data_IF_724979016590
#
_entry.id   IF_724979016590
#
_cell.length_a   1.000
_cell.length_b   1.000
_cell.length_c   1.000
_cell.angle_alpha   90.00
_cell.angle_beta   90.00
_cell.angle_gamma   90.00
#
_symmetry.space_group_name_H-M   'P 1'
#
loop_
_entity.id
_entity.type
_entity.pdbx_description
1 polymer ?
#
# COMPACT_ATOMS: atom_id res chain seq x y z
N UNK A 1 -102.25 1.66 -3.92
CA UNK A 1 -101.22 3.01 -3.11
C UNK A 1 -100.36 2.66 -2.91
N UNK A 2 -99.69 3.15 -3.51
CA UNK A 2 -97.66 3.10 -3.88
C UNK A 2 -96.97 2.92 -2.47
N UNK A 3 -95.82 1.96 -2.52
CA UNK A 3 -95.38 1.94 -1.23
C UNK A 3 -93.39 1.30 -1.80
N UNK A 4 -92.97 2.73 -1.86
CA UNK A 4 -91.49 2.66 -2.98
C UNK A 4 -89.95 1.77 -1.73
N UNK A 5 -90.09 0.99 -2.14
CA UNK A 5 -88.37 0.69 -2.26
C UNK A 5 -87.19 1.29 -2.24
N UNK A 6 -86.84 2.06 -1.13
CA UNK A 6 -85.46 2.76 -0.66
C UNK A 6 -84.29 1.32 -0.65
N UNK A 7 -83.56 1.28 -1.87
CA UNK A 7 -82.22 0.49 -1.83
C UNK A 7 -81.63 1.28 -0.86
N UNK A 8 -80.96 0.23 -0.12
CA UNK A 8 -79.25 0.31 1.07
C UNK A 8 -78.44 0.00 0.16
N UNK A 9 -77.78 1.12 -0.33
CA UNK A 9 -76.32 0.58 -0.57
C UNK A 9 -75.56 0.77 0.28
N UNK A 10 -74.78 -0.45 0.98
CA UNK A 10 -73.67 -0.77 1.87
C UNK A 10 -72.68 -0.44 0.72
N UNK A 11 -71.92 0.97 1.45
CA UNK A 11 -70.46 0.90 0.77
C UNK A 11 -69.50 0.06 1.75
N UNK A 12 -68.76 -1.07 1.29
CA UNK A 12 -67.78 -1.02 1.85
C UNK A 12 -66.46 -0.78 1.44
N UNK A 13 -66.15 0.12 2.98
CA UNK A 13 -64.83 1.00 2.72
C UNK A 13 -63.82 -0.40 3.05
N UNK A 14 -63.25 -0.99 2.14
CA UNK A 14 -61.78 -1.77 2.63
C UNK A 14 -60.44 -0.60 2.86
N UNK A 15 -60.99 -0.68 4.11
CA UNK A 15 -59.70 0.17 4.88
C UNK A 15 -58.47 -0.62 5.11
N UNK A 16 -57.57 -0.49 3.78
CA UNK A 16 -56.24 -1.13 3.30
C UNK A 16 -55.66 -0.44 4.58
N UNK A 17 -55.23 -1.50 5.58
CA UNK A 17 -53.90 -1.33 6.57
C UNK A 17 -52.31 -1.12 5.92
N UNK A 18 -52.57 -0.03 5.94
CA UNK A 18 -50.61 -0.13 5.12
C UNK A 18 -50.11 -0.18 6.80
N UNK A 19 -49.83 -1.56 6.98
CA UNK A 19 -48.39 -1.68 7.76
C UNK A 19 -47.35 -0.82 7.67
N UNK A 20 -47.13 0.12 8.69
CA UNK A 20 -45.34 0.84 8.48
C UNK A 20 -44.57 0.18 8.27
N UNK A 21 -44.06 -0.05 7.22
CA UNK A 21 -43.16 -0.77 6.95
C UNK A 21 -41.87 0.30 7.76
N UNK A 22 -41.75 -0.36 9.02
CA UNK A 22 -40.53 0.30 9.54
C UNK A 22 -39.31 0.65 8.39
N UNK A 23 -38.97 1.69 8.05
CA UNK A 23 -38.36 2.32 7.24
C UNK A 23 -37.13 1.49 7.85
N UNK A 24 -36.23 0.42 7.73
CA UNK A 24 -34.50 0.04 8.33
C UNK A 24 -33.92 0.94 7.94
N UNK A 25 -33.45 1.92 8.62
CA UNK A 25 -32.41 3.17 8.30
C UNK A 25 -31.39 2.44 7.41
N UNK A 26 -31.64 3.30 6.09
CA UNK A 26 -30.61 2.75 5.34
C UNK A 26 -29.19 2.49 5.34
N UNK A 27 -28.50 1.06 5.45
CA UNK A 27 -27.66 0.92 6.22
C UNK A 27 -26.52 2.00 5.42
N UNK A 28 -25.56 2.53 6.17
CA UNK A 28 -24.49 3.69 5.96
C UNK A 28 -24.32 3.44 4.59
N UNK A 29 -23.91 3.73 3.91
CA UNK A 29 -22.91 3.95 2.96
C UNK A 29 -21.24 3.97 2.90
N UNK A 30 -20.68 3.35 2.67
CA UNK A 30 -19.34 3.60 2.79
C UNK A 30 -18.13 2.98 1.65
N UNK A 31 -17.36 4.35 1.52
CA UNK A 31 -16.54 4.08 0.60
C UNK A 31 -15.25 3.94 0.97
N UNK A 32 -14.65 3.15 0.14
CA UNK A 32 -12.97 2.79 0.31
C UNK A 32 -12.66 2.76 -0.39
N UNK A 33 -11.12 3.99 -0.31
CA UNK A 33 -10.07 3.59 -1.45
C UNK A 33 -9.34 3.56 -1.32
N UNK A 34 -8.99 2.40 -2.34
CA UNK A 34 -7.51 1.61 -2.34
C UNK A 34 -7.81 0.32 -1.84
N UNK A 35 -7.77 -0.94 -3.21
CA UNK A 35 -7.76 -2.36 -2.78
C UNK A 35 -6.69 -3.25 -2.22
N UNK A 36 -5.66 -2.75 -1.68
CA UNK A 36 -4.46 -3.06 -0.68
C UNK A 36 -4.87 -3.73 0.31
N UNK A 37 -3.63 -4.42 0.89
CA UNK A 37 -4.14 -5.20 2.29
C UNK A 37 -4.85 -4.60 3.29
N UNK A 38 -4.91 -3.19 3.73
CA UNK A 38 -5.84 -2.24 4.48
C UNK A 38 -7.49 -2.38 4.26
N UNK A 39 -7.06 -1.80 2.68
CA UNK A 39 -8.69 -1.22 1.73
C UNK A 39 -9.22 -2.58 1.63
N UNK A 40 -8.71 -3.32 1.15
CA UNK A 40 -9.43 -4.87 0.61
C UNK A 40 -10.23 -5.83 2.35
N UNK A 41 -9.19 -5.90 3.38
CA UNK A 41 -9.28 -6.07 4.52
C UNK A 41 -10.67 -5.62 5.03
N UNK A 42 -10.73 -4.20 5.21
CA UNK A 42 -11.86 -3.18 5.91
C UNK A 42 -12.91 -3.56 4.77
N UNK A 43 -13.04 -3.13 3.84
CA UNK A 43 -14.27 -3.74 2.66
C UNK A 43 -14.60 -5.05 3.10
N UNK A 44 -14.42 -6.19 3.23
CA UNK A 44 -14.62 -7.60 3.94
C UNK A 44 -15.32 -7.72 5.11
N UNK A 45 -14.70 -7.07 6.47
CA UNK A 45 -14.85 -7.24 7.48
C UNK A 45 -16.30 -6.26 8.15
N UNK A 46 -16.27 -4.81 6.91
CA UNK A 46 -17.69 -4.48 7.14
C UNK A 46 -18.94 -5.06 6.75
N UNK A 47 -18.54 -5.84 5.43
CA UNK A 47 -19.72 -7.17 4.68
C UNK A 47 -19.85 -7.90 5.58
N UNK A 48 -18.98 -8.54 6.40
CA UNK A 48 -18.89 -9.69 6.97
C UNK A 48 -19.55 -9.81 8.35
N UNK A 49 -19.41 -8.21 9.20
CA UNK A 49 -19.94 -7.78 10.50
C UNK A 49 -21.73 -7.12 10.16
N UNK A 50 -21.43 -6.72 9.09
CA UNK A 50 -23.14 -6.24 8.89
C UNK A 50 -23.33 -6.34 7.06
N UNK A 51 -23.57 -7.28 6.79
CA UNK A 51 -24.36 -7.56 5.17
C UNK A 51 -24.91 -6.47 4.27
N UNK A 52 -25.42 -5.85 5.51
CA UNK A 52 -26.40 -4.71 5.04
C UNK A 52 -25.98 -3.08 4.61
N UNK A 53 -24.54 -2.94 5.19
CA UNK A 53 -23.90 -1.67 5.16
C UNK A 53 -23.66 -1.71 2.94
N UNK A 54 -24.17 -0.71 2.76
CA UNK A 54 -23.24 -0.69 1.15
C UNK A 54 -21.64 -0.06 1.03
N UNK A 55 -21.13 -1.49 0.65
CA UNK A 55 -19.79 -1.04 0.84
C UNK A 55 -19.05 -0.74 -0.59
N UNK A 56 -18.78 0.36 -1.10
CA UNK A 56 -18.53 0.83 -2.81
C UNK A 56 -17.36 1.11 -2.18
N UNK A 57 -15.48 0.00 -2.98
CA UNK A 57 -14.55 0.22 -3.22
C UNK A 57 -13.80 0.73 -4.09
N UNK A 58 -13.18 1.50 -4.25
CA UNK A 58 -12.29 2.30 -5.47
C UNK A 58 -10.91 1.79 -5.45
N UNK A 59 -10.80 1.27 -6.87
CA UNK A 59 -9.56 0.60 -7.21
C UNK A 59 -8.99 1.21 -8.35
N UNK A 60 -8.05 1.55 -8.81
CA UNK A 60 -7.30 2.34 -10.06
C UNK A 60 -6.41 1.21 -11.09
N UNK A 61 -5.73 -0.05 -10.22
CA UNK A 61 -5.37 -1.18 -10.72
C UNK A 61 -6.14 -2.21 -10.82
N UNK A 62 -6.34 -3.26 -12.48
CA UNK A 62 -7.44 -4.52 -12.84
C UNK A 62 -6.98 -5.27 -12.03
N UNK A 63 -5.63 -5.51 -10.78
CA UNK A 63 -5.29 -6.36 -9.67
C UNK A 63 -4.69 -5.80 -8.85
N UNK A 64 -4.10 -6.74 -7.75
CA UNK A 64 -3.16 -6.13 -6.88
C UNK A 64 -2.08 -6.84 -6.98
N UNK A 65 -1.07 -6.08 -6.91
CA UNK A 65 0.24 -7.21 -6.86
C UNK A 65 0.72 -6.73 -5.33
N UNK A 66 0.82 -7.82 -4.70
CA UNK A 66 1.19 -7.41 -3.23
C UNK A 66 2.15 -7.22 -2.61
N UNK A 67 2.05 -6.31 -1.64
CA UNK A 67 3.98 -6.10 -1.51
C UNK A 67 4.60 -7.51 -0.47
N UNK A 68 3.90 -7.94 0.47
CA UNK A 68 4.06 -8.95 1.02
C UNK A 68 4.65 -10.30 0.17
N UNK A 69 5.47 -10.49 0.10
CA UNK A 69 5.81 -11.70 -0.84
C UNK A 69 6.97 -11.08 -1.74
N UNK A 70 6.25 -9.80 -2.39
CA UNK A 70 7.28 -9.08 -3.29
C UNK A 70 8.78 -9.43 -3.24
N UNK A 71 9.73 -9.72 -2.10
CA UNK A 71 11.13 -9.74 -1.86
C UNK A 71 11.06 -11.26 -1.97
N UNK A 72 10.27 -12.42 -2.02
CA UNK A 72 10.25 -13.44 -2.69
C UNK A 72 10.61 -13.55 -4.09
N UNK A 73 9.90 -13.04 -5.17
CA UNK A 73 9.90 -12.62 -6.09
C UNK A 73 11.73 -12.36 -6.69
N UNK A 74 12.59 -11.22 -5.71
CA UNK A 74 13.56 -10.65 -6.02
C UNK A 74 14.03 -12.41 -5.63
N UNK A 75 14.03 -12.62 -3.95
CA UNK A 75 14.87 -13.95 -4.24
C UNK A 75 14.73 -15.57 -4.95
N UNK A 76 13.65 -15.06 -6.28
CA UNK A 76 13.53 -15.88 -6.62
C UNK A 76 12.65 -17.47 -6.34
N UNK A 77 12.28 -16.95 -5.17
CA UNK A 77 10.92 -18.61 -4.65
C UNK A 77 9.39 -18.11 -5.08
N UNK A 78 9.26 -17.28 -5.71
CA UNK A 78 7.81 -16.70 -6.30
C UNK A 78 8.01 -16.09 -7.45
N UNK A 79 7.15 -16.11 -7.90
CA UNK A 79 6.71 -15.05 -9.22
C UNK A 79 5.91 -13.75 -9.11
N UNK A 80 5.84 -13.00 -10.33
CA UNK A 80 4.60 -11.85 -9.99
C UNK A 80 3.56 -11.99 -10.03
N UNK A 81 3.48 -12.97 -10.95
CA UNK A 81 2.18 -13.48 -11.30
C UNK A 81 1.35 -14.20 -10.11
N UNK A 82 2.18 -15.05 -9.17
CA UNK A 82 2.22 -15.61 -7.95
C UNK A 82 1.43 -14.58 -7.07
N UNK A 83 2.07 -13.77 -6.75
CA UNK A 83 1.95 -12.66 -6.08
C UNK A 83 0.98 -11.42 -6.65
N UNK A 84 -0.06 -11.67 -7.80
CA UNK A 84 -1.07 -10.55 -7.90
C UNK A 84 -2.43 -11.45 -7.96
N UNK A 85 -3.21 -10.63 -7.33
CA UNK A 85 -4.47 -11.30 -7.18
C UNK A 85 -5.53 -10.15 -7.27
N UNK A 86 -7.13 -10.65 -8.36
CA UNK A 86 -8.05 -10.09 -8.59
C UNK A 86 -8.90 -9.93 -7.64
N UNK A 87 -9.61 -8.66 -7.77
CA UNK A 87 -11.01 -8.15 -6.78
C UNK A 87 -12.10 -9.22 -7.50
N UNK A 88 -11.99 -10.01 -8.15
CA UNK A 88 -13.06 -11.12 -7.90
C UNK A 88 -13.73 -11.75 -6.59
N UNK A 89 -12.47 -11.89 -5.55
CA UNK A 89 -13.23 -12.24 -4.53
C UNK A 89 -13.54 -11.00 -3.59
N UNK A 90 -13.51 -9.57 -3.83
CA UNK A 90 -14.63 -8.75 -3.21
C UNK A 90 -15.57 -8.32 -3.45
N UNK A 91 -15.79 -8.67 -5.10
CA UNK A 91 -17.28 -8.66 -5.29
C UNK A 91 -18.22 -9.92 -5.19
N UNK A 92 -17.35 -11.12 -5.54
CA UNK A 92 -18.17 -12.61 -4.98
C UNK A 92 -18.48 -11.98 -3.39
N UNK A 93 -17.41 -11.21 -2.37
CA UNK A 93 -17.91 -10.71 -1.05
C UNK A 93 -19.21 -9.90 -0.60
N UNK A 94 -20.04 -9.38 -2.30
CA UNK A 94 -20.86 -8.55 -1.98
C UNK A 94 -20.58 -6.93 -2.15
N UNK A 95 -19.50 -6.50 -2.14
CA UNK A 95 -18.77 -5.24 -2.54
C UNK A 95 -18.65 -4.80 -4.15
N UNK A 96 -18.92 -3.64 -4.20
CA UNK A 96 -19.15 -2.99 -5.22
C UNK A 96 -17.80 -2.64 -5.31
N UNK A 97 -17.17 -3.04 -6.50
CA UNK A 97 -16.13 -2.48 -6.83
C UNK A 97 -16.12 -1.57 -7.74
N UNK A 98 -15.63 -0.88 -7.74
CA UNK A 98 -15.33 0.43 -8.83
C UNK A 98 -14.03 0.88 -9.55
N UNK A 99 -13.71 0.19 -10.87
CA UNK A 99 -12.53 0.74 -11.33
C UNK A 99 -12.08 2.36 -11.73
N UNK A 100 -11.65 2.52 -10.71
CA UNK A 100 -11.26 4.25 -11.42
C UNK A 100 -10.18 4.92 -10.23
N UNK A 101 -9.41 5.75 -10.53
CA UNK A 101 -8.73 6.60 -9.87
C UNK A 101 -9.60 7.65 -8.78
N UNK A 102 -9.31 7.62 -7.69
CA UNK A 102 -9.98 8.56 -6.59
C UNK A 102 -9.06 9.82 -6.83
N UNK A 103 -9.50 11.12 -7.32
CA UNK A 103 -8.86 12.18 -7.48
C UNK A 103 -9.17 13.43 -6.64
N UNK A 104 -9.78 13.22 -5.69
CA UNK A 104 -10.30 14.44 -4.78
C UNK A 104 -11.29 13.38 -3.70
N UNK A 105 -10.94 14.33 -2.45
CA UNK A 105 -12.01 14.00 -1.49
C UNK A 105 -12.37 15.45 -1.02
N UNK A 106 -13.63 15.31 -1.19
CA UNK A 106 -14.24 16.34 -0.26
C UNK A 106 -15.20 15.78 1.09
N UNK A 107 -14.13 16.60 2.11
CA UNK A 107 -14.44 16.18 3.34
C UNK A 107 -16.22 17.27 3.87
N UNK A 108 -16.31 18.04 3.05
CA UNK A 108 -17.78 18.59 3.97
C UNK A 108 -18.79 17.93 2.86
N UNK A 109 -18.94 18.07 1.69
CA UNK A 109 -19.89 17.67 0.98
C UNK A 109 -20.04 15.74 1.13
N UNK A 110 -18.86 15.03 2.01
CA UNK A 110 -18.71 13.48 2.00
C UNK A 110 -18.82 12.96 0.78
N UNK A 111 -18.03 13.31 0.15
CA UNK A 111 -17.67 12.92 -1.47
C UNK A 111 -16.64 12.71 -1.97
N UNK A 112 -16.79 11.55 -2.59
CA UNK A 112 -15.12 11.13 -3.50
C UNK A 112 -15.63 11.46 -5.08
N UNK A 113 -14.16 11.93 -5.84
CA UNK A 113 -14.55 12.18 -6.93
C UNK A 113 -13.39 11.19 -7.52
N UNK A 114 -14.07 10.88 -8.63
CA UNK A 114 -13.06 9.72 -9.61
C UNK A 114 -12.35 10.92 -10.79
N UNK A 115 -11.37 10.43 -11.10
CA UNK A 115 -10.10 11.22 -12.60
C UNK A 115 -11.71 10.98 -13.63
N UNK A 116 -12.72 10.46 -13.78
CA UNK A 116 -13.85 10.62 -14.74
C UNK A 116 -14.64 11.75 -14.85
N UNK A 117 -14.77 12.27 -13.65
CA UNK A 117 -15.50 13.30 -12.69
C UNK A 117 -16.84 12.75 -12.19
N UNK A 118 -16.86 11.67 -12.23
CA UNK A 118 -18.54 11.16 -11.38
C UNK A 118 -17.90 10.69 -9.79
N UNK A 119 -18.88 10.91 -9.00
CA UNK A 119 -18.73 11.18 -7.96
C UNK A 119 -19.47 10.16 -6.66
N UNK A 120 -18.68 10.15 -5.24
CA UNK A 120 -19.39 8.42 -5.13
C UNK A 120 -19.41 9.39 -3.29
N UNK A 121 -20.73 9.40 -2.82
CA UNK A 121 -21.09 10.29 -1.59
C UNK A 121 -21.00 9.34 -0.34
N UNK A 122 -21.05 9.21 0.58
CA UNK A 122 -20.52 8.34 1.80
C UNK A 122 -20.55 8.91 3.01
N UNK A 123 -21.20 8.01 4.37
CA UNK A 123 -21.58 8.36 5.67
C UNK A 123 -20.26 8.14 6.61
N UNK A 124 -19.32 7.14 5.59
CA UNK A 124 -18.25 6.75 6.29
C UNK A 124 -17.10 6.75 5.15
N UNK A 125 -16.06 6.97 5.04
CA UNK A 125 -14.80 6.79 4.34
C UNK A 125 -13.29 5.91 4.82
N UNK A 126 -13.15 5.36 4.37
CA UNK A 126 -11.57 4.61 4.12
C UNK A 126 -10.79 4.72 3.48
N UNK A 127 -9.86 5.47 4.08
CA UNK A 127 -8.46 5.93 2.95
C UNK A 127 -7.50 5.17 2.99
N UNK A 128 -7.13 4.36 2.03
CA UNK A 128 -5.84 3.11 2.23
C UNK A 128 -5.17 3.30 0.86
N UNK A 129 -4.54 4.99 0.34
CA UNK A 129 -4.26 4.60 -1.07
C UNK A 129 -2.65 4.12 -0.40
N UNK A 130 -2.36 3.34 0.27
CA UNK A 130 -0.96 2.92 0.60
C UNK A 130 0.12 4.10 1.30
N UNK A 131 1.27 4.13 0.36
CA UNK A 131 2.13 4.99 0.43
C UNK A 131 2.26 5.60 -0.67
N UNK A 132 2.95 7.31 -0.57
CA UNK A 132 4.27 7.50 -1.68
C UNK A 132 5.60 7.85 -1.45
N UNK A 133 6.57 7.80 -2.89
CA UNK A 133 7.35 7.72 -2.07
C UNK A 133 8.18 9.25 -2.43
N UNK A 134 8.99 9.63 -1.00
CA UNK A 134 9.58 10.96 -1.04
C UNK A 134 10.66 10.86 -2.37
N UNK A 135 10.84 10.59 -3.69
CA UNK A 135 12.41 10.83 -4.55
C UNK A 135 13.31 11.98 -4.22
N UNK A 136 12.39 13.21 -3.70
CA UNK A 136 13.51 14.50 -3.74
C UNK A 136 13.99 14.25 -2.27
N UNK A 137 13.86 12.70 -1.75
CA UNK A 137 14.28 13.26 -0.07
C UNK A 137 15.89 12.44 -0.06
N UNK A 138 16.32 12.00 -1.55
CA UNK A 138 17.95 11.63 -1.66
C UNK A 138 18.25 12.93 -2.82
N UNK A 139 19.53 13.32 -2.73
CA UNK A 139 19.93 14.29 -3.80
C UNK A 139 20.32 13.47 -5.10
N UNK A 140 20.06 13.55 -6.22
CA UNK A 140 20.35 12.70 -7.61
C UNK A 140 19.39 11.58 -7.94
N UNK A 141 18.29 11.77 -6.59
CA UNK A 141 17.21 10.38 -7.11
C UNK A 141 15.97 11.17 -7.83
N UNK A 142 15.34 10.12 -8.42
CA UNK A 142 13.98 10.87 -9.15
C UNK A 142 13.30 9.37 -9.91
N UNK A 143 12.12 9.30 -10.09
CA UNK A 143 11.58 8.34 -10.71
C UNK A 143 12.36 8.22 -12.15
N UNK A 144 12.63 9.16 -12.83
CA UNK A 144 13.50 8.82 -13.63
C UNK A 144 14.86 7.84 -13.10
N UNK A 145 15.42 8.14 -12.65
CA UNK A 145 16.95 7.57 -11.43
C UNK A 145 16.27 5.89 -11.16
N UNK A 146 14.85 5.62 -10.74
CA UNK A 146 14.34 4.41 -10.71
C UNK A 146 14.46 3.80 -11.64
N UNK A 147 14.61 4.12 -12.71
CA UNK A 147 14.41 2.63 -13.98
C UNK A 147 16.05 2.50 -13.80
N UNK A 148 16.97 2.96 -13.41
CA UNK A 148 18.29 2.87 -13.43
C UNK A 148 18.33 1.60 -11.92
N UNK A 149 18.65 2.60 -10.81
CA UNK A 149 18.48 2.24 -9.21
C UNK A 149 16.72 1.79 -9.22
N UNK A 150 16.17 0.80 -9.30
CA UNK A 150 14.90 0.42 -8.63
C UNK A 150 14.63 0.78 -7.36
N UNK A 151 14.04 1.56 -6.76
CA UNK A 151 13.08 1.69 -5.00
C UNK A 151 13.01 -0.11 -5.06
N UNK A 152 11.97 -0.65 -5.76
CA UNK A 152 11.41 -2.03 -5.89
C UNK A 152 10.31 -1.82 -4.76
N UNK A 153 10.00 -1.11 -4.02
CA UNK A 153 9.26 -1.05 -2.93
C UNK A 153 7.60 -0.52 -3.22
N UNK A 154 7.06 -0.66 -4.21
CA UNK A 154 5.92 -0.72 -4.53
C UNK A 154 5.96 -1.84 -5.25
N UNK A 155 5.12 -2.89 -4.85
CA UNK A 155 5.58 -3.97 -6.16
C UNK A 155 4.84 -4.05 -7.71
N UNK A 156 5.38 -4.63 -8.38
CA UNK A 156 4.93 -4.80 -10.01
C UNK A 156 6.29 -4.30 -10.89
N UNK A 157 6.11 -3.73 -11.51
CA UNK A 157 7.06 -3.19 -12.46
C UNK A 157 8.74 -3.24 -11.92
N UNK A 158 8.91 -2.22 -10.61
CA UNK A 158 10.24 -2.01 -10.22
C UNK A 158 11.09 -3.52 -9.60
N UNK A 159 9.87 -4.39 -8.93
CA UNK A 159 10.41 -5.45 -8.58
C UNK A 159 10.87 -6.58 -9.59
N UNK A 160 10.05 -6.77 -11.03
CA UNK A 160 10.67 -6.95 -12.22
C UNK A 160 11.92 -6.78 -12.73
N UNK A 161 12.39 -5.32 -12.26
CA UNK A 161 13.28 -4.62 -12.66
C UNK A 161 14.29 -5.09 -11.74
N UNK A 162 14.47 -5.21 -10.79
CA UNK A 162 15.48 -5.16 -9.95
C UNK A 162 15.93 -6.66 -9.69
N UNK A 163 14.89 -7.49 -9.90
CA UNK A 163 15.06 -8.96 -10.32
C UNK A 163 15.94 -9.31 -11.14
N UNK A 164 15.90 -8.60 -12.56
CA UNK A 164 16.18 -8.93 -13.82
C UNK A 164 17.63 -8.73 -13.89
N UNK A 165 17.89 -7.27 -13.00
CA UNK A 165 19.05 -6.64 -12.59
C UNK A 165 19.98 -7.64 -11.69
N UNK A 166 19.54 -8.07 -10.90
CA UNK A 166 20.18 -8.99 -9.68
C UNK A 166 20.25 -10.24 -10.65
N UNK A 167 20.03 -10.80 -11.94
CA UNK A 167 19.53 -12.38 -12.47
C UNK A 167 20.92 -11.79 -13.64
N UNK A 168 21.18 -10.44 -14.00
CA UNK A 168 22.24 -10.25 -15.30
C UNK A 168 23.58 -9.77 -14.17
N UNK A 169 23.47 -9.41 -13.31
CA UNK A 169 24.90 -8.88 -12.70
C UNK A 169 25.66 -9.92 -12.52
N UNK A 170 26.96 -9.74 -12.48
CA UNK A 170 27.90 -11.05 -12.81
C UNK A 170 28.07 -11.69 -11.38
N UNK A 171 28.53 -12.80 -11.25
CA UNK A 171 29.15 -13.36 -9.79
C UNK A 171 30.25 -12.58 -9.49
N UNK A 172 30.69 -12.53 -8.44
CA UNK A 172 31.68 -11.33 -7.86
C UNK A 172 30.97 -9.77 -7.69
N UNK A 173 29.79 -9.25 -8.45
CA UNK A 173 29.54 -8.40 -8.54
C UNK A 173 28.83 -7.91 -6.90
N UNK A 174 28.37 -6.40 -7.11
CA UNK A 174 27.82 -5.79 -5.31
C UNK A 174 26.88 -5.24 -5.89
N UNK A 175 25.97 -5.73 -4.96
CA UNK A 175 24.62 -5.17 -4.67
C UNK A 175 24.42 -3.96 -3.64
N UNK A 176 23.90 -3.08 -3.50
CA UNK A 176 23.54 -2.05 -2.93
C UNK A 176 22.12 -1.89 -2.37
N UNK A 177 22.05 -1.84 -1.07
CA UNK A 177 20.62 -1.93 -0.37
C UNK A 177 20.99 -0.62 0.53
N UNK A 178 19.93 0.62 0.41
CA UNK A 178 20.15 1.56 0.56
C UNK A 178 18.42 1.70 1.44
N UNK A 179 18.47 1.23 2.65
CA UNK A 179 16.90 1.75 3.25
C UNK A 179 17.24 3.21 3.82
N UNK A 180 15.44 3.65 4.43
CA UNK A 180 15.43 4.97 4.61
C UNK A 180 15.25 5.39 5.87
N UNK A 181 15.42 5.98 6.81
CA UNK A 181 14.96 6.55 7.79
C UNK A 181 13.57 6.26 7.84
N UNK A 182 13.60 6.24 9.20
CA UNK A 182 12.07 5.82 9.84
C UNK A 182 11.35 7.41 9.79
N UNK A 183 9.85 7.71 9.63
CA UNK A 183 9.54 6.03 9.66
C UNK A 183 9.07 5.70 8.08
N UNK A 184 9.10 4.60 7.98
CA UNK A 184 8.48 4.09 6.72
C UNK A 184 7.75 2.75 6.32
N UNK A 185 7.19 2.18 5.80
CA UNK A 185 6.14 1.09 5.67
C UNK A 185 7.30 -0.15 5.50
N UNK A 186 7.17 -1.33 6.65
CA UNK A 186 7.45 -2.51 6.56
C UNK A 186 8.92 -2.37 6.19
N UNK A 187 8.92 -1.87 7.89
CA UNK A 187 10.60 -1.96 8.96
C UNK A 187 11.60 -3.09 8.90
N UNK A 188 10.84 -4.26 8.75
CA UNK A 188 11.76 -5.34 8.93
C UNK A 188 12.05 -5.92 7.39
N UNK A 189 11.36 -4.95 6.36
CA UNK A 189 11.30 -5.59 4.88
C UNK A 189 12.49 -5.15 4.21
N UNK A 190 13.18 -4.38 4.36
CA UNK A 190 14.77 -4.12 3.69
C UNK A 190 15.88 -5.02 4.26
N UNK A 191 15.89 -5.42 5.27
CA UNK A 191 16.93 -6.89 5.63
C UNK A 191 16.46 -8.28 5.28
N UNK A 192 14.37 -8.59 5.13
CA UNK A 192 13.73 -9.30 4.71
C UNK A 192 14.59 -9.22 3.15
N UNK A 193 14.41 -8.49 2.57
CA UNK A 193 15.21 -8.05 1.19
C UNK A 193 16.54 -8.87 0.78
N UNK A 194 17.51 -8.27 2.08
CA UNK A 194 18.69 -8.88 2.00
C UNK A 194 19.16 -10.79 2.44
N UNK A 195 18.04 -10.89 2.98
CA UNK A 195 18.66 -12.11 3.28
C UNK A 195 18.37 -13.07 2.13
N UNK A 196 16.69 -12.82 1.81
CA UNK A 196 16.24 -13.02 0.43
C UNK A 196 17.16 -13.39 -0.62
N UNK A 197 17.96 -12.39 -1.23
CA UNK A 197 19.06 -11.99 -1.99
C UNK A 197 19.80 -13.10 -1.88
N UNK A 198 20.42 -12.98 -0.49
CA UNK A 198 21.42 -13.18 -0.30
C UNK A 198 21.48 -14.74 -0.23
N UNK A 199 20.17 -15.83 -0.34
CA UNK A 199 19.68 -16.96 -0.55
C UNK A 199 20.16 -17.19 -1.82
N UNK A 200 19.61 -16.34 -2.85
CA UNK A 200 19.86 -16.43 -4.65
C UNK A 200 21.28 -16.21 -4.44
N UNK A 201 22.07 -15.31 -4.00
CA UNK A 201 23.51 -15.49 -4.14
C UNK A 201 24.32 -16.40 -3.78
N UNK A 202 23.62 -17.23 -2.79
CA UNK A 202 24.76 -18.65 -2.13
C UNK A 202 24.49 -19.19 -3.22
N UNK A 203 23.62 -19.77 -4.01
CA UNK A 203 23.01 -20.09 -4.90
C UNK A 203 23.97 -20.39 -6.18
N UNK A 204 23.56 -19.27 -6.76
CA UNK A 204 23.93 -18.94 -8.19
C UNK A 204 24.90 -17.76 -8.19
N UNK A 205 25.60 -17.09 -7.74
CA UNK A 205 25.93 -16.08 -7.40
C UNK A 205 27.17 -15.74 -5.62
N UNK A 206 27.65 -16.81 -5.40
CA UNK A 206 28.66 -16.91 -4.15
C UNK A 206 29.79 -15.89 -4.09
N UNK A 207 30.34 -15.43 -4.88
CA UNK A 207 31.13 -14.85 -4.89
C UNK A 207 31.03 -13.17 -4.93
N UNK A 208 29.91 -12.82 -4.84
CA UNK A 208 28.94 -11.83 -4.86
C UNK A 208 28.88 -11.49 -3.60
N UNK A 209 28.81 -9.90 -3.64
CA UNK A 209 28.49 -9.21 -2.19
C UNK A 209 27.47 -8.39 -1.91
N UNK A 210 26.61 -7.81 -0.92
CA UNK A 210 25.43 -6.99 -0.62
C UNK A 210 26.24 -6.38 0.62
N UNK A 211 26.07 -4.93 0.01
CA UNK A 211 26.31 -4.12 0.86
C UNK A 211 25.15 -3.29 1.53
N UNK A 212 24.96 -3.07 3.02
CA UNK A 212 23.64 -2.12 3.57
C UNK A 212 23.93 -0.98 3.64
N UNK A 213 23.91 0.07 2.97
CA UNK A 213 23.92 1.56 3.60
C UNK A 213 22.77 2.21 4.13
N UNK A 214 22.53 1.73 5.86
CA UNK A 214 21.53 2.30 6.53
C UNK A 214 21.32 3.38 6.85
N UNK A 215 20.43 4.25 6.75
CA UNK A 215 20.32 5.41 7.10
C UNK A 215 19.40 5.82 8.85
N UNK A 216 19.76 4.41 9.34
CA UNK A 216 19.28 4.58 11.12
C UNK A 216 20.59 3.40 11.38
N UNK A 217 20.55 3.94 12.84
CA UNK A 217 21.74 3.32 13.82
C UNK A 217 21.71 1.68 14.09
N UNK A 218 19.73 1.67 14.15
CA UNK A 218 19.46 -0.04 14.56
C UNK A 218 18.22 0.15 13.46
N UNK A 219 17.70 -0.96 13.33
CA UNK A 219 17.13 -1.47 12.19
C UNK A 219 15.84 -2.94 13.31
N UNK A 220 14.61 -3.14 12.25
CA UNK A 220 13.62 -4.14 13.26
C UNK A 220 14.41 -5.49 13.31
N UNK A 221 14.33 -6.04 14.23
CA UNK A 221 14.53 -7.62 14.18
C UNK A 221 16.08 -7.75 14.23
N UNK A 222 17.16 -6.67 14.15
CA UNK A 222 18.43 -6.42 13.76
C UNK A 222 19.19 -8.14 14.37
N UNK A 223 19.23 -7.97 16.01
CA UNK A 223 20.11 -9.41 15.81
C UNK A 223 19.37 -10.58 15.50
N UNK A 224 18.30 -10.76 14.96
CA UNK A 224 17.46 -12.31 14.61
C UNK A 224 18.34 -12.26 13.02
N UNK A 225 18.50 -11.10 12.72
CA UNK A 225 18.93 -10.94 11.06
C UNK A 225 20.08 -11.16 10.93
N UNK A 226 21.22 -10.19 11.99
CA UNK A 226 22.37 -10.37 11.82
C UNK A 226 23.04 -11.75 12.17
N UNK A 227 22.53 -12.57 13.34
CA UNK A 227 22.52 -14.03 13.71
C UNK A 227 22.57 -14.69 12.21
N UNK A 228 21.73 -14.84 11.86
CA UNK A 228 21.26 -15.47 10.76
C UNK A 228 22.03 -15.39 9.69
N UNK A 229 22.87 -14.19 8.82
CA UNK A 229 23.40 -13.37 8.23
C UNK A 229 24.87 -13.91 8.31
N UNK A 230 25.09 -14.13 9.54
CA UNK A 230 26.60 -14.61 10.10
C UNK A 230 26.46 -16.11 9.76
N UNK A 231 25.76 -17.07 10.44
CA UNK A 231 25.80 -17.89 9.93
C UNK A 231 25.84 -18.67 8.51
N UNK A 232 24.23 -18.01 7.93
CA UNK A 232 24.21 -18.68 6.58
C UNK A 232 24.69 -18.28 5.46
N UNK A 233 25.32 -16.90 5.72
CA UNK A 233 25.88 -16.03 4.51
C UNK A 233 27.28 -15.24 4.87
N UNK A 234 28.24 -16.22 5.87
CA UNK A 234 29.50 -16.17 5.93
C UNK A 234 30.36 -14.67 5.01
N UNK A 235 30.52 -13.61 5.84
CA UNK A 235 31.14 -12.62 4.41
C UNK A 235 30.39 -11.97 3.41
N UNK A 236 29.54 -12.41 3.15
CA UNK A 236 28.49 -12.14 1.95
C UNK A 236 27.77 -11.03 2.53
N UNK A 237 27.40 -10.33 3.26
CA UNK A 237 26.72 -9.05 3.72
C UNK A 237 26.88 -8.08 4.32
N UNK A 238 27.70 -7.00 4.28
CA UNK A 238 27.91 -6.16 4.82
C UNK A 238 27.10 -4.90 5.45
N UNK A 239 26.74 -4.36 6.99
CA UNK A 239 25.72 -3.62 7.11
C UNK A 239 26.42 -2.47 7.58
N UNK A 240 26.34 -1.18 7.05
CA UNK A 240 26.88 -0.35 7.99
C UNK A 240 25.59 1.25 8.54
N UNK A 241 25.93 1.29 9.39
CA UNK A 241 24.63 1.88 10.14
C UNK A 241 25.01 3.45 10.25
N UNK A 242 23.81 4.20 10.17
CA UNK A 242 23.95 5.51 9.88
C UNK A 242 24.89 6.83 10.88
N UNK A 243 25.19 6.53 11.94
CA UNK A 243 26.44 7.09 12.84
C UNK A 243 27.68 6.48 12.48
N UNK A 244 27.67 5.12 11.51
CA UNK A 244 28.96 4.65 10.97
C UNK A 244 29.02 4.90 9.65
N UNK A 245 28.91 6.04 9.50
CA UNK A 245 28.66 6.71 7.64
C UNK A 245 27.45 6.10 6.86
N UNK A 246 26.80 5.19 7.03
CA UNK A 246 25.94 3.72 5.97
C UNK A 246 24.87 4.83 5.54
N UNK A 247 24.37 6.32 5.84
CA UNK A 247 22.99 7.24 5.09
C UNK A 247 23.57 7.60 4.00
N UNK A 248 23.16 7.64 2.97
CA UNK A 248 22.94 7.45 1.97
C UNK A 248 23.07 9.11 1.69
N UNK A 249 23.45 9.94 0.98
CA UNK A 249 23.33 11.54 0.96
C UNK A 249 22.98 11.72 -0.69
N UNK A 250 23.44 10.80 -1.61
CA UNK A 250 23.38 11.32 -2.95
C UNK A 250 23.48 9.90 -3.70
N UNK A 251 22.91 10.42 -4.71
CA UNK A 251 22.96 9.10 -5.99
C UNK A 251 23.81 9.26 -7.51
N UNK A 252 24.21 8.81 -7.76
CA UNK A 252 24.51 9.25 -9.16
C UNK A 252 24.06 7.74 -10.21
N UNK A 253 22.69 8.09 -10.76
CA UNK A 253 22.20 6.46 -11.63
C UNK A 253 23.09 6.47 -12.61
N UNK A 254 24.01 7.26 -13.33
CA UNK A 254 24.74 6.91 -14.69
C UNK A 254 25.94 6.02 -14.67
N UNK A 255 26.57 6.52 -13.40
CA UNK A 255 27.68 5.85 -12.68
C UNK A 255 27.53 4.32 -11.77
N UNK A 256 25.96 4.46 -11.51
CA UNK A 256 25.31 3.41 -10.20
C UNK A 256 26.13 3.77 -9.11
N UNK A 257 26.63 4.70 -8.39
CA UNK A 257 26.87 5.38 -7.37
C UNK A 257 25.82 6.02 -6.46
N UNK A 258 26.74 5.53 -5.08
CA UNK A 258 25.99 5.97 -4.15
C UNK A 258 26.88 6.95 -3.22
N UNK A 259 26.35 7.90 -2.82
CA UNK A 259 27.84 8.99 -1.99
C UNK A 259 26.81 8.46 -0.44
N UNK A 260 27.78 8.32 0.54
CA UNK A 260 27.97 7.94 1.88
C UNK A 260 29.00 8.64 2.63
N UNK A 261 28.96 8.47 4.11
CA UNK A 261 29.87 8.77 4.39
C UNK A 261 31.93 8.19 4.46
N UNK A 262 31.31 7.47 3.75
CA UNK A 262 32.97 6.64 3.39
C UNK A 262 33.18 7.44 1.88
N UNK A 263 32.64 8.22 1.71
CA UNK A 263 32.46 8.74 0.00
C UNK A 263 31.71 8.18 -0.99
N UNK A 264 31.89 7.92 -2.16
CA UNK A 264 31.62 7.28 -3.47
C UNK A 264 31.95 5.71 -3.44
N UNK A 265 30.87 5.15 -3.34
CA UNK A 265 30.28 3.53 -3.31
C UNK A 265 29.60 3.09 -4.56
N UNK A 266 30.34 2.23 -5.30
CA UNK A 266 29.52 2.31 -6.94
C UNK A 266 29.64 0.45 -6.69
N UNK A 267 27.94 0.15 -7.28
CA UNK A 267 27.26 -1.07 -7.36
C UNK A 267 27.14 -1.47 -8.37
N UNK A 268 27.24 -2.77 -8.79
CA UNK A 268 26.59 -3.34 -10.38
C UNK A 268 25.08 -3.32 -10.23
N UNK A 269 24.82 -3.65 -9.18
CA UNK A 269 23.14 -3.41 -8.98
C UNK A 269 22.87 -2.19 -7.50
N UNK A 270 21.89 -0.89 -7.25
CA UNK A 270 21.56 -0.58 -6.60
C UNK A 270 20.24 0.11 -6.64
N UNK A 271 19.56 -0.85 -5.25
CA UNK A 271 18.56 -0.38 -4.56
C UNK A 271 17.86 0.41 -3.68
N UNK A 272 17.57 1.46 -4.09
CA UNK A 272 17.30 2.86 -2.96
C UNK A 272 16.07 3.03 -2.93
N UNK A 273 15.60 2.48 -1.73
CA UNK A 273 14.06 2.67 -1.05
C UNK A 273 14.03 4.55 -0.15
N UNK A 274 13.39 5.09 -1.40
CA UNK A 274 13.35 6.73 -0.87
C UNK A 274 12.52 7.04 0.39
N UNK A 275 12.85 8.11 0.82
CA UNK A 275 11.30 8.32 2.47
C UNK A 275 10.14 8.30 0.99
N UNK A 276 9.42 7.69 2.70
CA UNK A 276 7.68 7.50 2.43
C UNK A 276 7.46 8.73 3.37
N UNK A 277 5.58 8.72 2.60
CA UNK A 277 4.50 9.36 3.23
C UNK A 277 3.13 9.22 3.09
N UNK A 278 2.18 9.34 3.53
CA UNK A 278 1.11 8.73 3.11
C UNK A 278 0.54 9.31 1.57
N UNK A 279 0.09 8.18 0.94
CA UNK A 279 -0.27 8.48 -0.71
C UNK A 279 -1.39 10.14 -0.79
N UNK A 280 -0.85 10.40 -2.29
CA UNK A 280 -1.12 11.97 -2.39
C UNK A 280 -2.42 12.27 -1.84
N UNK A 281 -3.47 11.21 -2.52
CA UNK A 281 -5.05 11.46 -2.11
C UNK A 281 -5.34 12.04 -0.52
N UNK A 282 -4.69 11.46 0.37
CA UNK A 282 -4.62 11.31 1.96
C UNK A 282 -3.95 12.54 1.95
N UNK A 283 -2.89 12.94 1.37
CA UNK A 283 -2.25 14.61 1.45
C UNK A 283 -3.20 15.83 1.07
N UNK A 284 -3.53 15.50 -0.26
CA UNK A 284 -4.17 16.34 -0.95
C UNK A 284 -5.68 16.41 -0.44
N UNK A 285 -6.20 16.02 0.60
CA UNK A 285 -7.51 16.14 1.54
C UNK A 285 -7.24 16.67 3.05
N UNK A 286 -5.95 16.81 2.89
CA UNK A 286 -5.72 17.57 4.56
C UNK A 286 -5.59 16.00 5.57
N UNK A 287 -5.85 15.55 5.28
CA UNK A 287 -5.29 14.15 6.30
C UNK A 287 -4.06 14.09 7.03
N UNK A 288 -3.16 13.87 5.99
CA UNK A 288 -1.93 14.37 6.67
C UNK A 288 -1.18 15.39 7.61
N UNK A 289 -0.55 15.03 8.75
CA UNK A 289 0.02 15.44 9.51
C UNK A 289 1.15 16.17 8.86
N UNK A 290 2.19 16.68 9.78
CA UNK A 290 3.31 17.89 9.72
C UNK A 290 4.82 17.08 9.32
N UNK A 291 4.31 15.62 9.62
CA UNK A 291 5.28 14.38 9.50
C UNK A 291 4.84 13.81 7.95
N UNK A 292 3.71 14.22 7.44
CA UNK A 292 3.88 13.71 5.82
C UNK A 292 3.35 12.31 6.14
N UNK A 293 2.81 11.93 7.72
CA UNK A 293 1.99 10.59 7.72
C UNK A 293 0.18 11.15 8.25
N UNK A 294 -0.98 10.51 8.05
CA UNK A 294 -2.13 10.22 8.39
C UNK A 294 -2.19 10.03 10.02
N UNK A 295 -2.24 11.46 10.83
CA UNK A 295 -2.76 10.86 12.49
C UNK A 295 -3.70 10.16 12.88
N UNK A 296 -3.81 9.13 13.50
CA UNK A 296 -5.22 8.59 13.37
C UNK A 296 -5.31 8.29 15.26
N UNK A 297 -6.78 8.07 15.55
CA UNK A 297 -6.79 7.00 16.90
C UNK A 297 -6.17 5.71 16.90
N UNK A 298 -5.48 5.49 17.82
CA UNK A 298 -4.55 4.24 17.32
C UNK A 298 -5.48 2.81 18.01
N UNK A 299 -7.23 3.40 18.33
CA UNK A 299 -7.58 2.09 19.08
C UNK A 299 -8.88 2.03 17.56
N UNK A 300 -9.46 3.01 16.79
CA UNK A 300 -10.37 2.88 16.06
C UNK A 300 -9.98 3.37 14.49
N UNK A 301 -8.63 3.80 14.08
CA UNK A 301 -8.35 4.04 13.03
C UNK A 301 -8.79 4.92 12.50
N UNK A 302 -9.83 5.92 13.56
CA UNK A 302 -10.53 6.91 12.74
C UNK A 302 -9.53 8.46 12.56
N UNK A 303 -9.21 9.81 12.02
CA UNK A 303 -8.58 10.62 11.49
C UNK A 303 -8.91 11.51 12.79
N UNK A 304 -7.59 12.21 13.14
CA UNK A 304 -8.17 12.98 14.36
C UNK A 304 -7.72 14.64 13.38
N UNK A 305 -8.21 14.42 11.95
CA UNK A 305 -8.14 15.72 10.81
C UNK A 305 -9.54 15.64 10.33
N UNK A 306 -10.20 14.71 10.51
CA UNK A 306 -11.61 14.88 9.44
C UNK A 306 -12.52 13.92 10.65
N UNK A 307 -13.91 14.30 10.58
CA UNK A 307 -14.60 13.41 10.68
C UNK A 307 -15.34 12.30 10.17
N UNK A 308 -15.47 10.94 10.76
CA UNK A 308 -16.40 10.07 9.66
C UNK A 308 -15.02 9.47 8.57
N UNK A 309 -13.68 9.89 8.83
CA UNK A 309 -12.89 8.90 7.96
C UNK A 309 -11.80 8.17 9.09
N UNK A 310 -11.59 7.08 8.24
CA UNK A 310 -10.40 6.18 8.73
C UNK A 310 -9.49 6.21 7.78
N UNK A 311 -8.01 5.94 7.86
CA UNK A 311 -7.38 5.75 7.56
C UNK A 311 -6.37 4.55 7.99
#
# INVERSE_FOLDING_TARGET
>A
MIATRRAFIVGSVAATLVAPRLARAAAGAVVVIGAGFGGATAARYLKRLDPTVDVTLVEREAAIVTCPFSNAVLGGYETLQGITRSLDGLKAAGIKVVRGEASAIDLQARSVRLADGSRLAYDRLVVSPGIDLNFAGVAGYSEAAAAQMPHAWKAGAQTTLLRQQLEAMPDGGTFIVAPPANPFRCPPGPYERVSLVASYFKAKKPKSKILVFDAKDNFSKQGLFQAAWESEFPGMIAWVAGKDGGKVESVDPATMTVKCGFGNQKGDVVNLIPPQRAGAIAQSAGLSGDNGWCPVDPMTFASTKAANVHV
#
